data_IF_926891738279
#
_entry.id   IF_926891738279
#
_cell.length_a   1.000
_cell.length_b   1.000
_cell.length_c   1.000
_cell.angle_alpha   90.00
_cell.angle_beta   90.00
_cell.angle_gamma   90.00
#
_symmetry.space_group_name_H-M   'P 1'
#
loop_
_entity.id
_entity.type
_entity.pdbx_description
1 polymer ?
#
# COMPACT_ATOMS: atom_id res chain seq x y z
N UNK A 1 9.69 -11.85 -23.64
CA UNK A 1 10.09 -11.07 -22.55
C UNK A 1 8.65 -10.73 -22.08
N UNK A 2 8.45 -10.55 -20.81
CA UNK A 2 7.39 -10.53 -20.08
C UNK A 2 7.08 -9.14 -20.41
N UNK A 3 5.98 -8.70 -20.62
CA UNK A 3 5.03 -7.44 -20.83
C UNK A 3 4.93 -6.74 -19.38
N UNK A 4 5.01 -5.14 -19.31
CA UNK A 4 4.63 -4.71 -17.92
C UNK A 4 2.82 -4.66 -18.41
N UNK A 5 1.99 -5.38 -17.25
CA UNK A 5 0.41 -5.48 -17.07
C UNK A 5 -0.05 -3.85 -16.68
N UNK A 6 0.79 -3.51 -15.37
CA UNK A 6 0.04 -2.63 -14.56
C UNK A 6 1.56 -1.93 -13.85
N UNK A 7 1.17 -0.23 -13.30
CA UNK A 7 2.63 -0.15 -12.79
C UNK A 7 1.92 0.99 -11.82
N UNK A 8 2.49 1.85 -11.03
CA UNK A 8 2.39 2.93 -10.40
C UNK A 8 1.00 2.67 -9.69
N UNK A 9 0.78 2.05 -8.75
CA UNK A 9 -0.56 1.73 -8.09
C UNK A 9 -0.19 1.19 -6.79
N UNK A 10 -1.05 1.74 -5.59
CA UNK A 10 -0.89 1.28 -4.62
C UNK A 10 -2.30 0.55 -3.85
N UNK A 11 -1.91 -0.41 -3.21
CA UNK A 11 -2.84 -0.92 -2.13
C UNK A 11 -3.27 -0.87 -1.05
N UNK A 12 -4.15 -0.73 -0.30
CA UNK A 12 -4.15 -0.99 1.02
C UNK A 12 -5.17 -2.37 1.03
N UNK A 13 -4.86 -3.04 1.44
CA UNK A 13 -5.45 -4.83 1.78
C UNK A 13 -5.45 -4.83 3.24
N UNK A 14 -7.02 -5.09 4.21
CA UNK A 14 -7.21 -5.23 5.43
C UNK A 14 -8.03 -6.24 6.12
N UNK A 15 -8.14 -7.04 7.19
CA UNK A 15 -9.37 -7.48 7.53
C UNK A 15 -9.82 -6.87 8.92
N UNK A 16 -11.12 -7.26 8.57
CA UNK A 16 -11.93 -6.63 9.90
C UNK A 16 -12.27 -7.26 10.57
N UNK A 17 -12.84 -6.90 12.00
CA UNK A 17 -13.50 -7.83 13.00
C UNK A 17 -14.63 -8.12 12.52
N UNK A 18 -15.15 -9.53 12.54
CA UNK A 18 -16.60 -10.12 12.12
C UNK A 18 -17.85 -8.99 12.47
N UNK A 19 -17.62 -9.04 13.80
CA UNK A 19 -18.93 -7.96 14.45
C UNK A 19 -19.15 -6.37 13.89
N UNK A 20 -17.79 -6.05 13.45
CA UNK A 20 -18.19 -4.27 12.61
C UNK A 20 -18.85 -3.71 11.84
N UNK A 21 -20.00 -3.95 11.72
CA UNK A 21 -20.51 -3.39 10.63
C UNK A 21 -20.27 -1.43 10.66
N UNK A 22 -18.85 -1.41 9.91
CA UNK A 22 -18.40 0.19 9.89
C UNK A 22 -17.83 0.30 8.34
N UNK A 23 -18.31 1.30 8.38
CA UNK A 23 -17.81 1.63 6.75
C UNK A 23 -16.18 1.95 6.92
N UNK A 24 -15.50 1.25 6.81
CA UNK A 24 -14.22 1.58 6.40
C UNK A 24 -13.64 2.16 5.21
N UNK A 25 -14.26 1.83 4.29
CA UNK A 25 -14.40 2.44 2.66
C UNK A 25 -14.56 4.00 3.15
N UNK A 26 -15.29 4.63 3.63
CA UNK A 26 -15.36 5.95 3.94
C UNK A 26 -14.26 6.84 4.88
N UNK A 27 -14.12 5.95 5.57
CA UNK A 27 -12.95 6.32 6.11
C UNK A 27 -11.72 6.50 5.58
N UNK A 28 -11.43 5.58 4.93
CA UNK A 28 -10.30 5.80 3.75
C UNK A 28 -10.08 6.51 3.10
N UNK A 29 -11.30 6.96 2.19
CA UNK A 29 -11.66 8.02 1.45
C UNK A 29 -11.31 9.36 1.94
N UNK A 30 -12.03 9.70 3.38
CA UNK A 30 -11.41 11.00 3.86
C UNK A 30 -9.65 10.59 4.56
N UNK A 31 -9.33 9.94 4.73
CA UNK A 31 -8.03 9.77 5.06
C UNK A 31 -6.93 10.08 3.78
N UNK A 32 -7.20 9.45 2.70
CA UNK A 32 -6.98 9.56 1.61
C UNK A 32 -6.94 10.58 0.41
N UNK A 33 -8.25 10.83 0.00
CA UNK A 33 -8.72 11.55 -1.16
C UNK A 33 -8.56 13.47 -0.58
N UNK A 34 -9.11 13.15 0.20
CA UNK A 34 -9.27 14.89 0.78
C UNK A 34 -7.93 15.04 1.66
N UNK A 35 -7.08 14.22 1.82
CA UNK A 35 -5.64 14.56 2.79
C UNK A 35 -4.34 14.82 2.02
N UNK A 36 -4.34 13.80 0.94
CA UNK A 36 -3.29 13.50 0.29
C UNK A 36 -3.41 13.25 -0.90
N UNK A 37 -4.04 13.58 -1.67
CA UNK A 37 -4.81 13.59 -3.39
C UNK A 37 -5.12 12.65 -3.70
N UNK A 38 -4.43 11.45 -3.14
CA UNK A 38 -4.58 9.52 -3.38
C UNK A 38 -6.00 9.71 -4.65
N UNK A 39 -6.28 9.12 -5.56
CA UNK A 39 -7.99 8.57 -5.92
C UNK A 39 -8.20 7.21 -5.39
N UNK A 40 -9.10 7.01 -4.12
CA UNK A 40 -9.54 5.64 -3.71
C UNK A 40 -10.70 5.16 -4.49
N UNK A 41 -10.13 3.58 -5.05
CA UNK A 41 -11.39 3.37 -5.62
C UNK A 41 -11.07 1.85 -4.74
N UNK A 42 -12.94 1.50 -4.37
CA UNK A 42 -13.22 0.17 -3.96
C UNK A 42 -12.85 -0.72 -4.58
N UNK A 43 -12.86 -1.93 -4.04
CA UNK A 43 -13.01 -3.28 -4.57
C UNK A 43 -13.62 -3.44 -6.09
N UNK A 44 -14.78 -3.26 -5.85
CA UNK A 44 -15.36 -3.28 -6.95
C UNK A 44 -15.27 -2.73 -8.21
N UNK A 45 -14.49 -1.49 -8.25
CA UNK A 45 -13.88 -1.32 -9.46
C UNK A 45 -12.49 -1.07 -9.62
N UNK A 46 -11.60 -1.91 -9.00
CA UNK A 46 -10.23 -2.56 -9.24
C UNK A 46 -10.58 -3.87 -10.46
N UNK A 47 -9.52 -3.43 -11.23
CA UNK A 47 -9.55 -4.67 -12.77
C UNK A 47 -9.17 -6.14 -11.92
N UNK A 48 -10.04 -7.02 -12.28
CA UNK A 48 -10.11 -8.72 -11.67
C UNK A 48 -8.44 -9.11 -12.09
N UNK A 49 -8.02 -8.18 -13.23
CA UNK A 49 -6.30 -8.81 -13.10
C UNK A 49 -5.68 -8.69 -12.53
N UNK A 50 -5.37 -7.28 -11.66
CA UNK A 50 -4.78 -6.84 -10.55
C UNK A 50 -5.10 -7.60 -9.32
N UNK A 51 -6.62 -7.67 -9.08
CA UNK A 51 -6.60 -8.73 -7.92
C UNK A 51 -6.18 -9.87 -7.71
N UNK A 52 -6.39 -10.72 -9.05
CA UNK A 52 -5.86 -11.87 -9.25
C UNK A 52 -4.70 -11.91 -9.41
N UNK A 53 -3.99 -11.07 -9.78
CA UNK A 53 -2.33 -11.23 -9.71
C UNK A 53 -1.77 -10.86 -8.01
N UNK A 54 -2.10 -10.03 -7.45
CA UNK A 54 -1.87 -9.62 -6.36
C UNK A 54 -2.30 -10.41 -5.05
N UNK A 55 -3.55 -11.42 -5.42
CA UNK A 55 -4.39 -12.41 -4.30
C UNK A 55 -3.42 -13.20 -3.63
N UNK A 56 -2.43 -13.47 -3.60
CA UNK A 56 -1.14 -14.01 -2.53
C UNK A 56 -0.96 -12.73 -1.20
N UNK A 57 -1.45 -11.59 -1.04
CA UNK A 57 -0.74 -10.31 -0.47
C UNK A 57 -2.40 -10.05 -0.14
N UNK A 58 -3.48 -10.15 -0.50
CA UNK A 58 -4.45 -9.51 -0.56
C UNK A 58 -5.32 -10.32 0.56
N UNK A 59 -5.83 -9.16 1.53
CA UNK A 59 -6.37 -9.64 2.71
C UNK A 59 -8.03 -9.55 2.56
N UNK A 60 -9.55 -10.14 3.25
CA UNK A 60 -11.18 -9.53 2.54
C UNK A 60 -10.93 -8.52 1.76
N UNK A 61 -10.89 -7.85 2.62
CA UNK A 61 -10.66 -6.20 2.04
C UNK A 61 -9.82 -5.81 1.59
N UNK A 62 -10.37 -4.82 0.43
CA UNK A 62 -9.02 -3.99 -0.45
C UNK A 62 -9.41 -3.11 -1.12
N UNK A 63 -8.61 -1.79 -0.69
CA UNK A 63 -8.95 -1.01 -1.71
C UNK A 63 -7.42 -0.70 -2.59
N UNK A 64 -8.01 -0.06 -3.88
CA UNK A 64 -6.64 0.46 -4.67
C UNK A 64 -6.46 2.32 -4.67
N UNK A 65 -5.48 2.66 -4.37
CA UNK A 65 -4.56 4.13 -3.63
C UNK A 65 -4.44 4.54 -4.91
N UNK A 66 -4.24 5.64 -5.85
CA UNK A 66 -3.50 5.87 -6.97
C UNK A 66 -2.96 7.35 -6.22
N UNK A 67 -1.51 7.49 -6.45
CA UNK A 67 -1.36 8.83 -6.65
C UNK A 67 0.36 8.40 -7.45
N UNK A 68 0.61 9.05 -8.31
CA UNK A 68 1.67 9.00 -9.14
C UNK A 68 3.07 9.59 -8.51
N UNK A 69 3.03 10.89 -8.05
CA UNK A 69 3.73 11.48 -7.50
C UNK A 69 4.43 10.90 -6.39
N UNK A 70 3.25 10.28 -5.98
CA UNK A 70 3.92 9.59 -4.55
C UNK A 70 5.19 8.26 -5.03
N UNK A 71 4.80 7.58 -6.18
CA UNK A 71 6.14 6.78 -6.24
C UNK A 71 6.95 7.60 -6.97
N UNK A 72 6.94 8.46 -7.53
CA UNK A 72 8.57 9.24 -7.95
C UNK A 72 8.78 9.99 -7.01
N UNK A 73 8.02 10.45 -5.52
CA UNK A 73 8.96 10.62 -4.43
C UNK A 73 9.29 9.43 -3.57
N UNK A 74 8.89 8.70 -3.89
CA UNK A 74 9.43 6.96 -2.93
C UNK A 74 10.08 6.44 -3.71
N UNK A 75 10.53 6.49 -5.01
CA UNK A 75 11.66 6.03 -5.71
C UNK A 75 12.92 7.01 -5.60
N UNK A 76 12.84 8.01 -5.76
CA UNK A 76 13.74 9.22 -5.07
C UNK A 76 14.16 9.54 -3.58
N UNK A 77 13.33 8.90 -2.29
CA UNK A 77 13.76 9.10 -1.61
C UNK A 77 15.05 8.22 -0.82
N UNK A 78 16.03 9.15 -0.44
CA UNK A 78 17.56 8.64 -0.32
C UNK A 78 18.03 8.58 0.58
N UNK A 79 17.62 9.56 1.67
CA UNK A 79 17.67 9.65 2.99
C UNK A 79 17.07 9.85 3.96
N UNK A 80 16.82 8.90 5.04
CA UNK A 80 15.95 8.56 6.17
C UNK A 80 15.37 9.98 6.69
N UNK A 81 16.23 10.95 7.20
CA UNK A 81 15.97 11.43 7.84
C UNK A 81 14.84 12.75 6.88
N UNK A 82 15.01 12.83 5.81
CA UNK A 82 14.73 13.62 4.69
C UNK A 82 13.29 13.35 4.05
N UNK A 83 12.44 12.85 5.06
CA UNK A 83 10.89 12.20 4.31
C UNK A 83 10.43 12.75 3.61
N UNK A 84 10.11 12.75 2.15
CA UNK A 84 9.24 13.61 1.42
C UNK A 84 7.75 13.53 2.02
N UNK A 85 7.27 14.71 1.46
CA UNK A 85 5.98 15.70 1.75
C UNK A 85 4.63 14.19 1.60
N UNK A 86 4.79 13.90 0.97
CA UNK A 86 3.56 12.87 -0.08
C UNK A 86 3.91 11.53 0.67
N UNK A 87 4.98 10.99 1.21
CA UNK A 87 5.53 9.93 2.15
C UNK A 87 5.09 9.86 3.53
N UNK A 88 5.73 10.84 4.00
CA UNK A 88 4.86 11.40 5.26
C UNK A 88 3.24 11.78 5.54
N UNK A 89 2.31 12.46 4.79
CA UNK A 89 1.22 12.45 4.69
C UNK A 89 0.31 10.96 4.60
N UNK A 90 1.39 10.26 4.08
CA UNK A 90 0.82 9.14 3.22
C UNK A 90 0.91 7.78 4.49
N UNK A 91 2.19 7.80 5.44
CA UNK A 91 2.48 7.15 6.57
C UNK A 91 1.58 7.76 7.64
N UNK A 92 1.44 9.17 8.49
CA UNK A 92 0.05 9.40 8.50
C UNK A 92 -1.20 9.20 8.58
N UNK A 93 -1.17 8.95 7.26
CA UNK A 93 -2.58 8.88 7.06
C UNK A 93 -2.99 6.85 6.84
N UNK A 94 -1.63 6.31 7.06
CA UNK A 94 -1.65 4.91 7.09
C UNK A 94 -1.54 4.58 9.09
N UNK A 95 -0.95 5.50 9.59
CA UNK A 95 -1.35 5.28 11.34
C UNK A 95 -2.55 5.88 12.01
N UNK A 96 -3.40 6.49 11.33
CA UNK A 96 -4.77 7.15 11.53
C UNK A 96 -5.82 5.58 10.99
N UNK A 97 -5.80 5.40 10.18
CA UNK A 97 -6.02 4.29 9.65
C UNK A 97 -6.42 3.23 10.25
N UNK A 98 -4.78 2.94 10.89
CA UNK A 98 -4.64 1.13 12.40
C UNK A 98 -5.10 1.79 13.24
N UNK A 99 -5.15 2.94 13.82
CA UNK A 99 -5.56 3.00 15.19
C UNK A 99 -7.40 2.89 15.33
N UNK A 100 -7.80 2.78 14.15
CA UNK A 100 -9.04 1.82 14.05
C UNK A 100 -9.41 0.50 14.82
N UNK A 101 -10.20 0.41 15.94
CA UNK A 101 -9.66 -0.50 16.76
C UNK A 101 -11.00 -1.73 16.03
N UNK A 102 -11.42 -1.75 14.72
CA UNK A 102 -11.68 -3.25 13.88
C UNK A 102 -11.26 -3.42 12.91
N UNK A 103 -9.74 -2.47 12.47
CA UNK A 103 -9.20 -3.12 11.76
C UNK A 103 -8.11 -3.92 12.53
N UNK A 104 -7.72 -5.38 12.21
CA UNK A 104 -6.92 -6.52 12.83
C UNK A 104 -5.52 -6.54 12.03
N UNK A 105 -5.85 -6.27 10.89
CA UNK A 105 -4.81 -6.55 9.81
C UNK A 105 -4.55 -5.90 8.54
N UNK A 106 -3.44 -4.87 8.69
CA UNK A 106 -3.37 -3.99 7.51
C UNK A 106 -1.93 -4.29 6.97
N UNK A 107 -2.13 -4.52 5.23
CA UNK A 107 -1.36 -4.79 4.24
C UNK A 107 -0.97 -3.18 3.43
N UNK A 108 0.27 -3.04 3.27
CA UNK A 108 0.33 -1.53 2.52
C UNK A 108 1.02 -2.55 0.91
N UNK A 109 0.58 -2.15 -0.10
CA UNK A 109 1.13 -3.32 -1.39
C UNK A 109 1.60 -1.82 -2.54
N UNK A 110 2.84 -1.43 -2.45
CA UNK A 110 2.98 -0.42 -3.63
C UNK A 110 3.45 -1.18 -4.74
N UNK A 111 3.03 -1.22 -5.74
CA UNK A 111 3.73 -1.50 -7.26
C UNK A 111 4.28 -0.59 -7.68
N UNK A 112 5.65 -0.66 -8.16
CA UNK A 112 6.26 0.12 -9.16
C UNK A 112 5.94 -0.19 -10.34
N UNK A 113 5.88 -1.90 -10.95
CA UNK A 113 5.18 -2.34 -12.02
C UNK A 113 5.29 -3.87 -11.75
N UNK A 114 4.05 -4.37 -12.50
CA UNK A 114 4.38 -6.27 -12.19
C UNK A 114 4.19 -6.56 -14.04
N UNK A 115 4.80 -8.00 -14.13
CA UNK A 115 4.36 -8.19 -15.51
C UNK A 115 3.70 -9.34 -15.62
N UNK A 116 3.37 -9.53 -16.94
CA UNK A 116 2.19 -10.65 -17.34
C UNK A 116 2.90 -12.13 -16.66
N UNK A 117 3.98 -12.21 -16.45
CA UNK A 117 4.58 -13.61 -15.99
C UNK A 117 4.87 -13.22 -14.50
N UNK A 118 4.07 -13.64 -13.68
CA UNK A 118 4.22 -13.33 -11.96
C UNK A 118 5.70 -13.51 -11.65
N UNK A 119 6.45 -15.01 -12.24
CA UNK A 119 7.85 -15.19 -11.74
C UNK A 119 8.80 -14.35 -11.96
N UNK A 120 8.40 -13.14 -13.15
CA UNK A 120 9.56 -12.11 -13.49
C UNK A 120 9.56 -10.70 -12.14
N UNK A 121 8.34 -10.99 -11.42
CA UNK A 121 8.12 -10.31 -10.44
C UNK A 121 9.05 -10.67 -9.29
N UNK A 122 9.72 -9.27 -8.99
CA UNK A 122 11.08 -9.49 -7.04
C UNK A 122 9.70 -9.02 -6.70
N UNK A 123 9.56 -9.70 -5.29
CA UNK A 123 8.52 -9.41 -4.39
C UNK A 123 9.60 -8.94 -3.33
N UNK A 124 9.10 -7.72 -2.75
CA UNK A 124 9.51 -7.81 -1.41
C UNK A 124 8.41 -7.77 -0.26
N UNK A 125 8.66 -8.54 1.16
CA UNK A 125 7.68 -8.55 2.10
C UNK A 125 8.33 -8.71 3.27
N UNK A 126 8.01 -7.69 3.89
CA UNK A 126 8.41 -7.44 5.22
C UNK A 126 7.50 -7.01 6.34
N UNK A 127 7.53 -7.24 7.65
CA UNK A 127 6.53 -6.89 8.84
C UNK A 127 6.89 -5.81 9.68
N UNK A 128 6.26 -4.80 10.09
CA UNK A 128 6.50 -3.52 10.27
C UNK A 128 5.79 -3.37 11.99
N UNK A 129 6.10 -2.92 12.87
CA UNK A 129 4.97 -2.14 13.78
C UNK A 129 4.62 -0.79 13.14
N UNK A 130 3.31 -0.83 13.20
CA UNK A 130 2.82 0.78 12.74
C UNK A 130 3.43 1.72 13.00
N UNK A 131 3.46 2.06 14.27
CA UNK A 131 5.08 3.21 14.35
C UNK A 131 6.10 3.44 14.15
N UNK A 132 6.73 2.35 13.66
CA UNK A 132 7.67 2.01 12.55
C UNK A 132 7.39 2.21 10.71
N UNK A 133 6.48 2.66 10.62
CA UNK A 133 5.96 2.92 9.27
C UNK A 133 6.78 3.46 8.30
N UNK A 134 7.60 4.46 8.61
CA UNK A 134 8.16 5.28 7.63
C UNK A 134 9.47 4.23 7.74
N UNK A 135 10.37 3.27 8.72
CA UNK A 135 11.19 2.84 8.26
C UNK A 135 11.00 1.75 7.27
N UNK A 136 10.06 1.38 7.29
CA UNK A 136 9.42 -0.02 6.55
C UNK A 136 9.25 0.60 4.91
N UNK A 137 8.71 1.98 4.61
CA UNK A 137 9.00 2.29 3.97
C UNK A 137 9.91 3.30 3.33
N UNK A 138 11.14 3.78 3.70
CA UNK A 138 12.28 3.78 3.50
C UNK A 138 13.33 2.42 3.00
N UNK A 139 13.02 1.32 3.82
CA UNK A 139 13.81 0.10 3.24
C UNK A 139 13.15 -0.43 2.14
N UNK A 140 11.82 -0.39 1.68
CA UNK A 140 10.99 -0.48 0.58
C UNK A 140 11.95 0.38 -0.45
N UNK A 141 11.51 1.60 -0.17
CA UNK A 141 12.06 2.66 -1.28
C UNK A 141 13.69 2.49 -1.88
N UNK A 142 14.84 2.50 -0.86
CA UNK A 142 16.12 2.43 -0.97
C UNK A 142 16.86 1.23 -1.26
N UNK A 143 16.22 0.44 -1.03
CA UNK A 143 16.88 -0.75 -1.78
C UNK A 143 16.29 -1.12 -3.39
N UNK A 144 17.34 -0.80 -3.90
CA UNK A 144 17.09 -0.76 -5.49
C UNK A 144 16.81 -2.34 -6.05
N UNK A 145 17.06 -3.11 -5.17
CA UNK A 145 16.84 -4.51 -5.26
C UNK A 145 15.71 -4.54 -4.74
N UNK A 146 14.64 -4.63 -4.09
CA UNK A 146 13.49 -5.17 -3.10
C UNK A 146 12.64 -5.25 -3.43
N UNK A 147 12.25 -5.17 -4.84
CA UNK A 147 11.45 -5.47 -5.41
C UNK A 147 10.28 -4.39 -6.50
N UNK A 148 9.80 -4.84 -7.66
CA UNK A 148 8.67 -4.41 -8.43
C UNK A 148 7.38 -4.07 -7.72
N UNK A 149 7.08 -5.16 -6.72
CA UNK A 149 6.23 -5.23 -5.60
C UNK A 149 6.68 -5.17 -4.36
N UNK A 150 6.00 -4.13 -3.49
CA UNK A 150 6.77 -4.34 -2.15
C UNK A 150 5.37 -4.83 -1.44
N UNK A 151 5.83 -5.23 -0.11
CA UNK A 151 4.16 -5.76 0.16
C UNK A 151 5.06 -5.60 1.90
N UNK A 152 4.13 -4.36 2.76
CA UNK A 152 4.48 -4.26 4.31
C UNK A 152 3.14 -4.61 4.73
N UNK A 153 3.82 -5.48 5.77
CA UNK A 153 2.33 -5.90 6.51
C UNK A 153 2.52 -5.36 8.00
N UNK A 154 1.59 -4.62 8.29
CA UNK A 154 1.75 -3.83 9.45
C UNK A 154 0.66 -4.86 11.15
N UNK A 155 1.79 -4.77 12.04
CA UNK A 155 1.11 -4.91 13.21
C UNK A 155 0.95 -4.43 14.54
N UNK A 156 -0.40 -4.23 15.10
CA UNK A 156 -0.18 -3.45 16.63
C UNK A 156 0.80 -3.96 17.34
N UNK A 157 0.81 -2.42 18.32
CA UNK A 157 1.95 -2.86 19.50
C UNK A 157 1.15 -3.63 20.34
#
# INVERSE_FOLDING_TARGET
MADVIFDCTQFLSFDLDVEADVDVSSLIVSLFEKSNLFRVLSKSVISEHKLSHLAQFINTDTVEIQNQEFIGEFDEWFEMDEIPYPIQQFGQSIQELYKNKYIKKLTIILVRYAYSEKNTDTVFIEDYQCENIYEGLYHASCFGNSGNIVVLRLSKT
#
